data_IF_595734565915
#
_entry.id   IF_595734565915
#
_cell.length_a   1.000
_cell.length_b   1.000
_cell.length_c   1.000
_cell.angle_alpha   90.00
_cell.angle_beta   90.00
_cell.angle_gamma   90.00
#
_symmetry.space_group_name_H-M   'P 1'
#
loop_
_entity.id
_entity.type
_entity.pdbx_description
1 polymer ?
#
# COMPACT_ATOMS: atom_id res chain seq x y z
N UNK A 1 -12.14 17.56 35.97
CA UNK A 1 -11.62 16.94 34.62
C UNK A 1 -10.40 15.97 34.85
N UNK A 2 -10.49 15.09 34.48
CA UNK A 2 -9.61 13.96 34.36
C UNK A 2 -8.64 13.64 33.11
N UNK A 3 -7.89 12.32 33.26
CA UNK A 3 -7.06 12.40 32.14
C UNK A 3 -8.15 11.44 31.25
N UNK A 4 -9.14 11.42 31.48
CA UNK A 4 -10.35 10.20 30.71
C UNK A 4 -11.12 10.62 30.23
N UNK A 5 -11.24 12.36 30.87
CA UNK A 5 -12.15 13.18 30.00
C UNK A 5 -11.14 13.81 28.72
N UNK A 6 -9.66 13.87 29.20
CA UNK A 6 -8.99 14.30 27.97
C UNK A 6 -8.79 13.26 26.86
N UNK A 7 -8.65 12.37 26.91
CA UNK A 7 -8.74 10.96 26.10
C UNK A 7 -9.56 10.79 25.33
N UNK A 8 -11.30 10.94 26.03
CA UNK A 8 -12.18 10.72 25.73
C UNK A 8 -12.84 11.60 24.64
N UNK A 9 -12.96 12.73 24.88
CA UNK A 9 -12.95 14.48 23.92
C UNK A 9 -12.46 13.97 22.88
N UNK A 10 -10.98 13.57 23.09
CA UNK A 10 -10.12 13.32 21.89
C UNK A 10 -10.77 12.37 20.46
N UNK A 11 -11.14 11.21 20.98
CA UNK A 11 -11.24 10.06 20.35
C UNK A 11 -12.76 10.72 19.70
N UNK A 12 -13.79 11.01 20.27
CA UNK A 12 -14.96 11.41 19.99
C UNK A 12 -15.13 12.59 19.39
N UNK A 13 -13.89 13.39 19.29
CA UNK A 13 -13.94 15.01 17.99
C UNK A 13 -13.99 14.36 16.81
N UNK A 14 -13.33 12.64 16.51
CA UNK A 14 -13.06 12.46 15.46
C UNK A 14 -14.71 11.71 14.62
N UNK A 15 -15.13 11.29 16.07
CA UNK A 15 -16.82 10.60 15.94
C UNK A 15 -17.46 11.62 15.21
N UNK A 16 -17.80 12.44 16.05
CA UNK A 16 -18.30 13.68 15.79
C UNK A 16 -18.03 14.71 14.74
N UNK A 17 -16.57 15.11 14.07
CA UNK A 17 -16.58 15.72 12.85
C UNK A 17 -16.65 14.94 11.86
N UNK A 18 -16.73 13.05 11.42
CA UNK A 18 -16.67 12.85 10.64
C UNK A 18 -17.58 11.63 10.42
N UNK A 19 -18.58 11.08 11.61
CA UNK A 19 -19.06 9.77 11.56
C UNK A 19 -20.45 10.48 12.10
N UNK A 20 -20.57 11.01 13.23
CA UNK A 20 -22.03 11.02 13.52
C UNK A 20 -22.71 12.87 13.00
N UNK A 21 -23.81 12.26 12.13
CA UNK A 21 -24.79 13.20 11.35
C UNK A 21 -25.66 13.71 12.19
N UNK A 22 -27.15 14.21 12.33
CA UNK A 22 -27.48 14.92 13.01
C UNK A 22 -28.57 13.98 13.97
N UNK A 23 -28.58 12.83 13.13
CA UNK A 23 -29.42 11.41 13.36
C UNK A 23 -28.67 10.58 14.59
N UNK A 24 -27.54 10.33 14.51
CA UNK A 24 -26.16 9.80 15.27
C UNK A 24 -26.56 10.54 16.62
N UNK A 25 -26.48 12.05 16.54
CA UNK A 25 -26.23 12.39 17.67
C UNK A 25 -27.80 12.64 18.61
N UNK A 26 -28.52 13.03 18.20
CA UNK A 26 -30.11 12.60 18.55
C UNK A 26 -30.27 11.49 19.53
N UNK A 27 -29.89 10.22 19.13
CA UNK A 27 -29.45 8.72 19.40
C UNK A 27 -28.90 9.12 20.76
N UNK A 28 -27.78 9.59 20.71
CA UNK A 28 -26.98 9.62 22.12
C UNK A 28 -26.44 11.03 22.52
N UNK A 29 -28.20 11.19 23.50
CA UNK A 29 -28.60 12.67 23.65
C UNK A 29 -27.03 12.81 25.22
N UNK A 30 -26.98 11.81 26.22
CA UNK A 30 -25.83 11.66 27.10
C UNK A 30 -24.66 12.20 27.17
N UNK A 31 -24.08 11.57 25.45
CA UNK A 31 -22.86 11.62 25.41
C UNK A 31 -22.81 12.62 24.63
N UNK A 32 -23.76 13.25 24.06
CA UNK A 32 -23.58 14.38 22.81
C UNK A 32 -23.37 15.41 23.75
N UNK A 33 -24.34 15.78 24.82
CA UNK A 33 -24.60 16.50 26.13
C UNK A 33 -23.26 16.76 26.66
N UNK A 34 -22.44 15.34 27.13
CA UNK A 34 -21.23 15.44 27.77
C UNK A 34 -20.17 16.08 27.52
N UNK A 35 -19.67 15.74 25.77
CA UNK A 35 -19.35 16.04 25.12
C UNK A 35 -19.34 17.88 24.67
N UNK A 36 -20.08 18.52 24.52
CA UNK A 36 -20.42 19.71 24.33
C UNK A 36 -20.45 20.55 25.78
N UNK A 37 -20.25 19.35 26.62
CA UNK A 37 -20.30 20.27 28.21
C UNK A 37 -18.30 20.36 28.30
N UNK A 38 -17.82 19.33 27.66
CA UNK A 38 -16.62 19.48 27.72
C UNK A 38 -15.61 20.94 26.71
N UNK A 39 -16.11 20.89 25.48
CA UNK A 39 -15.93 21.93 24.33
C UNK A 39 -15.78 23.06 24.64
N UNK A 40 -17.11 23.51 25.91
CA UNK A 40 -16.58 25.28 26.76
C UNK A 40 -15.32 25.19 27.78
N UNK A 41 -15.09 24.37 28.07
CA UNK A 41 -13.74 24.15 28.55
C UNK A 41 -12.62 25.08 27.84
N UNK A 42 -12.14 26.39 28.40
CA UNK A 42 -11.26 27.07 27.37
C UNK A 42 -9.50 26.17 26.41
N UNK A 43 -9.20 25.41 27.36
CA UNK A 43 -8.44 24.81 26.96
C UNK A 43 -8.99 23.93 25.96
N UNK A 44 -9.66 23.12 25.52
CA UNK A 44 -10.62 22.05 24.54
C UNK A 44 -11.03 23.14 23.68
N UNK A 45 -11.19 24.30 24.22
CA UNK A 45 -11.84 24.71 22.59
C UNK A 45 -10.70 25.44 22.22
N UNK A 46 -9.80 25.95 22.93
CA UNK A 46 -8.26 26.52 21.89
C UNK A 46 -7.73 25.33 21.33
N UNK A 47 -7.94 23.87 21.40
CA UNK A 47 -7.11 22.94 20.46
C UNK A 47 -7.86 22.05 19.61
N UNK A 48 -9.59 22.60 19.93
CA UNK A 48 -10.22 21.59 18.84
C UNK A 48 -11.30 22.67 18.45
N UNK A 49 -11.23 23.98 18.19
CA UNK A 49 -11.80 25.20 18.08
C UNK A 49 -13.35 24.56 17.75
N UNK A 50 -13.95 25.38 17.03
CA UNK A 50 -15.45 24.65 16.42
C UNK A 50 -15.68 23.64 15.12
N UNK A 51 -15.98 22.21 16.46
CA UNK A 51 -16.35 21.49 15.82
C UNK A 51 -17.28 21.92 14.05
N UNK A 52 -16.70 21.22 13.12
CA UNK A 52 -17.81 20.95 11.73
C UNK A 52 -18.44 19.79 12.07
N UNK A 53 -19.74 19.46 11.64
CA UNK A 53 -20.15 18.45 12.24
C UNK A 53 -20.80 18.10 10.56
N UNK A 54 -21.02 16.74 9.75
CA UNK A 54 -21.22 16.82 8.66
C UNK A 54 -22.86 16.43 8.42
N UNK A 55 -23.43 16.47 7.47
CA UNK A 55 -24.45 16.34 6.95
C UNK A 55 -24.68 14.48 6.68
N UNK A 56 -24.06 14.26 6.36
CA UNK A 56 -23.64 13.07 6.05
C UNK A 56 -22.34 12.42 6.62
N UNK A 57 -22.48 11.10 7.32
CA UNK A 57 -20.98 10.34 7.37
C UNK A 57 -20.21 10.11 6.79
N UNK A 58 -18.91 10.72 6.86
CA UNK A 58 -17.86 10.29 6.20
C UNK A 58 -17.85 8.83 5.48
N UNK A 59 -18.21 8.35 4.81
CA UNK A 59 -17.91 6.85 4.05
C UNK A 59 -16.59 6.41 3.86
N UNK A 60 -16.06 5.76 4.25
CA UNK A 60 -14.41 5.59 3.62
C UNK A 60 -14.54 4.65 2.25
N UNK A 61 -13.90 5.46 1.11
CA UNK A 61 -14.39 4.85 -0.40
C UNK A 61 -13.55 3.28 0.23
N UNK A 62 -14.26 2.20 0.48
CA UNK A 62 -13.66 1.05 0.14
C UNK A 62 -13.82 0.96 -1.27
N UNK A 63 -13.06 0.59 -1.89
CA UNK A 63 -12.60 0.02 -3.78
C UNK A 63 -13.29 -0.97 -3.37
N UNK A 64 -14.88 -1.03 -3.94
CA UNK A 64 -15.47 -1.94 -4.21
C UNK A 64 -14.87 -3.01 -5.04
N UNK A 65 -13.51 -3.52 -5.36
CA UNK A 65 -14.01 -5.40 -6.12
C UNK A 65 -14.51 -6.00 -6.17
N UNK A 66 -15.13 -5.64 -7.29
CA UNK A 66 -16.45 -6.34 -8.33
C UNK A 66 -16.31 -8.07 -7.86
N UNK A 67 -16.88 -8.66 -6.72
CA UNK A 67 -17.49 -9.60 -6.75
C UNK A 67 -17.92 -10.49 -8.36
N UNK A 68 -17.16 -12.01 -7.95
CA UNK A 68 -17.16 -12.62 -9.60
C UNK A 68 -18.89 -12.82 -9.89
N UNK A 69 -19.12 -12.30 -10.67
CA UNK A 69 -21.02 -11.82 -11.47
C UNK A 69 -21.30 -13.69 -11.28
N UNK A 70 -21.79 -14.04 -10.89
CA UNK A 70 -22.75 -15.74 -11.25
C UNK A 70 -24.09 -14.81 -12.79
N UNK A 71 -23.88 -15.38 -13.56
CA UNK A 71 -24.54 -15.09 -14.34
C UNK A 71 -26.36 -16.06 -14.37
N UNK A 72 -26.74 -15.17 -13.81
CA UNK A 72 -28.64 -15.80 -13.89
C UNK A 72 -29.33 -14.56 -15.04
N UNK A 73 -29.91 -15.35 -16.01
CA UNK A 73 -30.11 -15.15 -17.15
C UNK A 73 -32.01 -14.41 -16.30
N UNK A 74 -32.20 -13.41 -17.07
CA UNK A 74 -33.70 -13.49 -17.43
C UNK A 74 -34.44 -12.19 -17.81
N UNK A 75 -34.21 -11.65 -18.75
CA UNK A 75 -35.66 -11.08 -19.49
C UNK A 75 -35.86 -9.67 -19.59
N UNK A 76 -35.92 -8.18 -20.54
CA UNK A 76 -36.12 -7.40 -20.95
C UNK A 76 -37.54 -7.25 -20.19
N UNK A 77 -37.82 -5.72 -20.42
CA UNK A 77 -39.07 -4.89 -20.81
C UNK A 77 -38.54 -3.61 -20.87
N UNK A 78 -38.88 -2.76 -21.83
CA UNK A 78 -38.82 -1.49 -22.59
C UNK A 78 -39.97 -0.49 -21.39
N UNK A 79 -40.01 0.50 -21.52
CA UNK A 79 -40.57 2.18 -21.81
C UNK A 79 -39.66 3.30 -20.98
N UNK A 80 -39.20 3.95 -21.35
CA UNK A 80 -40.05 5.57 -22.67
C UNK A 80 -39.93 6.57 -21.24
N UNK A 81 -39.48 7.37 -21.39
CA UNK A 81 -39.58 8.84 -22.00
C UNK A 81 -39.82 10.12 -20.75
N UNK A 82 -39.60 10.96 -20.42
CA UNK A 82 -39.67 12.21 -20.57
C UNK A 82 -38.55 13.05 -20.22
N UNK A 83 -38.15 14.17 -20.26
CA UNK A 83 -37.17 15.51 -20.26
C UNK A 83 -37.80 16.39 -19.97
N UNK A 84 -38.07 17.66 -19.65
CA UNK A 84 -37.15 18.64 -19.65
C UNK A 84 -36.46 19.10 -18.69
N UNK A 85 -35.00 19.75 -18.92
CA UNK A 85 -34.34 20.92 -19.36
C UNK A 85 -34.43 22.10 -18.04
N UNK A 86 -33.83 22.05 -17.54
CA UNK A 86 -32.98 23.84 -17.21
C UNK A 86 -31.48 23.66 -16.80
N UNK A 87 -30.91 24.24 -17.45
CA UNK A 87 -29.64 25.20 -17.48
C UNK A 87 -29.29 26.03 -15.88
N UNK A 88 -28.02 25.76 -15.58
CA UNK A 88 -27.49 26.71 -15.00
C UNK A 88 -25.62 26.55 -14.37
N UNK A 89 -24.92 27.32 -15.18
CA UNK A 89 -23.36 27.01 -15.19
C UNK A 89 -22.91 26.60 -13.88
N UNK A 90 -21.89 25.06 -13.91
CA UNK A 90 -20.95 24.96 -13.01
C UNK A 90 -19.76 24.56 -13.84
N UNK A 91 -18.93 25.89 -12.68
CA UNK A 91 -17.26 25.51 -13.55
C UNK A 91 -16.91 23.83 -13.06
N UNK A 92 -16.69 23.46 -14.31
CA UNK A 92 -15.89 21.99 -14.30
C UNK A 92 -14.55 22.20 -14.08
N UNK A 93 -14.36 21.29 -12.71
CA UNK A 93 -13.00 21.02 -11.92
C UNK A 93 -12.40 19.86 -13.06
N UNK A 94 -12.69 19.82 -13.95
CA UNK A 94 -11.79 18.44 -14.46
C UNK A 94 -10.99 17.53 -13.80
N UNK A 95 -11.71 16.90 -13.31
CA UNK A 95 -10.76 15.88 -12.65
C UNK A 95 -10.34 14.52 -13.30
N UNK A 96 -9.31 14.98 -14.61
CA UNK A 96 -8.36 13.95 -14.96
C UNK A 96 -8.24 12.70 -14.48
N UNK A 97 -9.10 11.82 -14.80
CA UNK A 97 -8.89 10.98 -15.10
C UNK A 97 -8.02 10.13 -15.67
N UNK A 98 -7.44 9.83 -15.02
CA UNK A 98 -6.00 9.49 -16.30
C UNK A 98 -6.12 7.87 -16.13
N UNK A 99 -6.72 7.65 -18.03
CA UNK A 99 -6.86 6.25 -18.09
C UNK A 99 -5.54 5.20 -17.83
N UNK A 100 -5.80 4.38 -16.66
CA UNK A 100 -4.85 3.00 -16.55
C UNK A 100 -4.54 2.88 -17.59
N UNK A 101 -3.11 3.25 -17.52
CA UNK A 101 -2.18 2.53 -19.13
C UNK A 101 -2.05 1.30 -19.17
N UNK A 102 -2.51 0.57 -20.08
CA UNK A 102 -2.50 -0.89 -19.96
C UNK A 102 -1.37 -1.71 -20.65
N UNK A 103 -1.03 -2.03 -19.97
CA UNK A 103 0.17 -2.85 -20.01
C UNK A 103 0.67 -4.22 -20.76
N UNK A 104 0.89 -4.28 -22.18
CA UNK A 104 1.08 -5.78 -22.34
C UNK A 104 1.97 -6.56 -22.47
N UNK A 105 1.73 -7.93 -21.90
CA UNK A 105 2.96 -8.88 -21.20
C UNK A 105 2.79 -9.56 -22.11
N UNK A 106 3.82 -10.56 -22.23
CA UNK A 106 3.99 -11.95 -22.91
C UNK A 106 3.46 -13.05 -22.30
N UNK A 107 2.30 -13.84 -23.51
CA UNK A 107 1.71 -14.86 -23.04
C UNK A 107 2.85 -15.83 -21.98
N UNK A 108 1.98 -16.20 -20.60
CA UNK A 108 2.64 -17.37 -19.68
C UNK A 108 1.79 -17.58 -18.96
N UNK A 109 2.10 -19.73 -19.01
CA UNK A 109 1.38 -20.26 -18.17
C UNK A 109 1.71 -20.32 -16.70
N UNK A 110 2.50 -19.02 -16.14
CA UNK A 110 2.70 -19.06 -14.59
C UNK A 110 1.81 -17.99 -14.18
N UNK A 111 1.20 -18.22 -13.38
CA UNK A 111 0.04 -17.32 -12.90
C UNK A 111 1.33 -17.06 -11.61
N UNK A 112 1.13 -15.43 -11.84
CA UNK A 112 1.96 -14.54 -10.71
C UNK A 112 0.80 -14.59 -9.62
N UNK A 113 -0.34 -14.71 -9.66
CA UNK A 113 -1.20 -14.63 -8.34
C UNK A 113 -1.36 -15.55 -7.28
N UNK A 114 -1.31 -16.65 -8.14
CA UNK A 114 -1.27 -17.99 -7.60
C UNK A 114 -0.10 -17.90 -6.92
N UNK A 115 1.52 -18.03 -7.57
CA UNK A 115 2.62 -17.70 -6.67
C UNK A 115 2.60 -16.90 -5.68
N UNK A 116 2.24 -15.61 -5.70
CA UNK A 116 2.06 -14.80 -4.26
C UNK A 116 1.42 -15.39 -3.13
N UNK A 117 0.22 -16.21 -3.60
CA UNK A 117 -0.40 -16.26 -2.59
C UNK A 117 0.08 -17.66 -1.69
N UNK A 118 0.73 -18.36 -2.39
CA UNK A 118 1.77 -19.57 -2.30
C UNK A 118 2.94 -19.15 -1.33
N UNK A 119 3.40 -18.72 -1.83
CA UNK A 119 4.72 -17.82 -1.38
C UNK A 119 4.38 -17.53 0.21
N UNK A 120 3.34 -16.56 0.09
CA UNK A 120 3.32 -15.77 1.53
C UNK A 120 2.82 -16.35 1.89
N UNK A 121 1.97 -17.66 2.46
CA UNK A 121 1.68 -18.65 3.17
C UNK A 121 2.10 -19.80 3.24
N UNK A 122 3.27 -20.31 2.49
CA UNK A 122 4.34 -21.03 3.06
C UNK A 122 5.11 -20.46 4.13
N UNK A 123 4.93 -22.02 4.65
CA UNK A 123 5.48 -22.01 6.30
C UNK A 123 7.36 -21.83 5.75
N UNK A 124 7.84 -22.70 4.70
CA UNK A 124 8.97 -22.70 3.98
C UNK A 124 9.20 -22.53 3.33
N UNK A 125 10.12 -21.33 2.81
CA UNK A 125 9.97 -20.13 1.65
C UNK A 125 10.62 -20.77 0.72
N UNK A 126 11.56 -22.33 1.38
CA UNK A 126 12.19 -22.63 -0.57
C UNK A 126 11.47 -23.21 -0.87
N UNK A 127 10.00 -24.11 -0.48
CA UNK A 127 9.72 -25.19 -1.40
C UNK A 127 8.83 -24.28 -2.37
N UNK A 128 7.99 -22.69 -2.13
CA UNK A 128 7.69 -21.77 -3.16
C UNK A 128 8.86 -21.34 -3.87
N UNK A 129 9.99 -20.99 -3.45
CA UNK A 129 10.76 -20.83 -4.99
C UNK A 129 11.34 -22.26 -5.44
N UNK A 130 11.55 -23.29 -5.18
CA UNK A 130 11.08 -24.41 -5.89
C UNK A 130 10.28 -24.62 -7.16
N UNK A 131 9.02 -24.66 -6.42
CA UNK A 131 7.97 -24.32 -7.34
C UNK A 131 8.38 -23.15 -8.17
N UNK A 132 8.69 -21.76 -7.99
CA UNK A 132 8.65 -20.88 -9.40
C UNK A 132 10.06 -21.22 -10.09
N UNK A 133 11.10 -22.16 -9.23
CA UNK A 133 12.04 -22.44 -10.36
C UNK A 133 11.68 -23.27 -11.59
N UNK A 134 10.85 -24.55 -11.07
CA UNK A 134 10.11 -24.82 -12.13
C UNK A 134 9.52 -24.94 -13.01
N UNK A 135 8.94 -23.67 -12.47
CA UNK A 135 7.89 -23.07 -13.51
C UNK A 135 8.34 -21.64 -14.08
N UNK A 136 9.79 -21.11 -14.00
CA UNK A 136 9.78 -20.32 -14.25
C UNK A 136 10.14 -19.85 -15.86
N UNK A 137 9.19 -18.37 -16.53
CA UNK A 137 9.54 -18.05 -17.69
C UNK A 137 10.48 -16.86 -17.57
N UNK A 138 11.45 -16.76 -18.45
CA UNK A 138 12.33 -15.66 -18.56
C UNK A 138 12.10 -14.83 -19.29
N UNK A 139 10.71 -14.79 -20.19
CA UNK A 139 10.25 -14.27 -21.72
C UNK A 139 9.45 -13.02 -20.70
N UNK A 140 8.48 -13.64 -20.07
CA UNK A 140 7.32 -13.32 -18.84
C UNK A 140 7.77 -12.44 -17.71
N UNK A 141 8.83 -13.07 -17.29
CA UNK A 141 9.12 -12.19 -15.74
C UNK A 141 10.83 -11.96 -15.91
N UNK A 142 10.92 -10.77 -14.94
CA UNK A 142 12.52 -10.48 -14.58
C UNK A 142 12.71 -10.52 -13.33
N UNK A 143 13.92 -10.52 -12.22
CA UNK A 143 13.96 -10.34 -11.73
C UNK A 143 15.27 -9.17 -11.21
N UNK A 144 15.29 -8.02 -10.06
CA UNK A 144 15.50 -7.06 -9.67
C UNK A 144 16.17 -6.59 -8.62
N UNK A 145 17.32 -6.18 -8.07
CA UNK A 145 18.06 -5.85 -6.92
C UNK A 145 18.17 -4.50 -7.00
N UNK A 146 17.33 -4.01 -5.90
CA UNK A 146 16.96 -2.35 -5.67
C UNK A 146 18.10 -2.47 -4.55
N UNK A 147 18.76 -1.39 -4.71
CA UNK A 147 19.87 -0.57 -3.62
C UNK A 147 19.44 1.08 -3.70
N UNK A 148 18.91 1.21 -1.95
CA UNK A 148 19.37 2.55 -2.02
C UNK A 148 20.73 3.25 -2.42
N UNK A 149 20.23 4.44 -3.09
CA UNK A 149 21.61 4.86 -2.89
C UNK A 149 21.55 6.16 -1.46
N UNK A 150 21.85 5.96 -0.41
CA UNK A 150 21.65 6.60 0.77
C UNK A 150 22.69 7.84 0.68
N UNK A 151 22.20 8.83 1.00
CA UNK A 151 22.94 10.04 1.66
C UNK A 151 24.09 10.01 3.26
N UNK A 152 24.81 10.79 2.92
CA UNK A 152 25.92 10.40 4.53
C UNK A 152 25.11 10.93 5.52
N UNK A 153 24.09 11.33 5.29
CA UNK A 153 23.38 11.82 7.03
C UNK A 153 22.34 10.45 7.14
N UNK A 154 22.20 9.70 6.32
CA UNK A 154 21.08 8.81 5.97
C UNK A 154 21.61 7.37 6.46
N UNK A 155 20.68 6.48 7.09
CA UNK A 155 21.22 5.27 7.16
C UNK A 155 22.19 5.07 9.01
N UNK A 156 22.09 5.60 9.72
CA UNK A 156 22.02 6.14 10.87
C UNK A 156 21.44 5.53 11.82
N UNK A 157 20.00 5.96 11.77
CA UNK A 157 19.13 5.14 12.87
C UNK A 157 18.09 4.43 12.04
N UNK A 158 17.75 3.30 13.10
CA UNK A 158 16.81 2.39 11.82
C UNK A 158 15.47 2.54 11.88
N UNK A 159 14.47 3.77 13.23
CA UNK A 159 13.07 4.17 13.06
C UNK A 159 13.22 5.13 11.55
N UNK A 160 14.21 5.88 11.27
CA UNK A 160 14.54 6.89 10.04
C UNK A 160 14.66 5.77 8.93
N UNK A 161 15.49 5.15 8.93
CA UNK A 161 15.71 4.28 7.78
C UNK A 161 14.24 3.63 7.20
N UNK A 162 13.33 3.16 8.08
CA UNK A 162 12.31 1.70 8.13
C UNK A 162 11.51 3.40 7.81
N UNK A 163 11.47 4.58 8.01
CA UNK A 163 10.36 5.89 7.01
C UNK A 163 10.63 5.54 5.64
N UNK A 164 12.27 5.82 5.49
CA UNK A 164 12.31 6.34 4.32
C UNK A 164 12.02 4.79 3.32
N UNK A 165 11.92 3.37 3.86
CA UNK A 165 11.67 2.74 3.07
C UNK A 165 10.18 2.50 2.76
N UNK A 166 9.30 2.47 4.21
CA UNK A 166 7.51 2.32 3.87
C UNK A 166 7.62 3.51 2.94
N UNK A 167 8.37 5.04 2.67
CA UNK A 167 7.71 6.23 2.13
C UNK A 167 8.01 5.71 0.81
N UNK A 168 9.06 5.07 0.19
CA UNK A 168 9.19 4.08 -0.98
C UNK A 168 7.92 3.50 -1.20
N UNK A 169 7.91 2.40 -0.58
CA UNK A 169 6.88 1.56 -1.02
C UNK A 169 5.34 1.69 -0.78
N UNK A 170 5.34 2.47 0.04
CA UNK A 170 3.60 3.45 -0.09
C UNK A 170 3.48 4.06 -1.34
N UNK A 171 4.49 4.87 -1.84
CA UNK A 171 4.39 5.23 -2.98
C UNK A 171 4.02 4.63 -4.43
N UNK A 172 4.72 3.21 -4.33
CA UNK A 172 4.83 2.12 -4.99
C UNK A 172 3.78 1.24 -5.27
N UNK A 173 2.30 1.53 -4.51
CA UNK A 173 1.67 0.82 -4.07
C UNK A 173 1.04 0.29 -5.97
N UNK A 174 0.76 1.16 -6.58
CA UNK A 174 -0.03 1.52 -7.73
C UNK A 174 0.77 0.05 -8.74
N UNK A 175 2.14 0.01 -8.05
CA UNK A 175 3.00 -1.36 -9.25
C UNK A 175 2.45 -2.56 -8.26
N UNK A 176 2.11 -3.22 -7.21
CA UNK A 176 1.36 -4.37 -6.43
C UNK A 176 1.29 -5.17 -7.73
N UNK A 177 0.41 -5.29 -8.34
CA UNK A 177 -0.18 -5.94 -9.46
C UNK A 177 1.10 -6.56 -10.24
N UNK A 178 1.83 -5.86 -10.71
CA UNK A 178 2.82 -6.09 -11.84
C UNK A 178 4.26 -6.73 -10.66
N UNK A 179 4.21 -6.72 -9.98
CA UNK A 179 5.34 -7.23 -8.87
C UNK A 179 5.42 -7.94 -7.80
N UNK A 180 6.26 -8.51 -6.87
CA UNK A 180 6.35 -9.35 -6.13
C UNK A 180 7.42 -8.82 -5.20
N UNK A 181 8.16 -8.24 -4.22
CA UNK A 181 9.21 -8.15 -3.54
C UNK A 181 9.09 -8.63 -2.43
N UNK A 182 10.67 -8.67 -1.96
CA UNK A 182 10.73 -9.04 -0.59
C UNK A 182 11.91 -7.59 -0.50
N UNK A 183 11.43 -6.47 0.23
CA UNK A 183 12.33 -5.37 0.63
C UNK A 183 12.92 -4.93 1.90
N UNK A 184 13.75 -4.56 1.96
CA UNK A 184 13.97 -4.23 4.02
C UNK A 184 15.41 -3.41 4.21
N UNK A 185 15.42 -3.36 5.82
CA UNK A 185 16.99 -2.71 6.41
C UNK A 185 17.49 -3.17 6.30
N UNK A 186 18.84 -3.65 6.34
CA UNK A 186 19.89 -4.30 6.51
C UNK A 186 20.95 -3.60 6.88
N UNK A 187 21.57 -4.04 7.85
CA UNK A 187 22.97 -3.69 8.81
C UNK A 187 22.65 -3.45 10.07
N UNK A 188 23.58 -2.82 10.78
CA UNK A 188 23.49 -2.19 11.98
C UNK A 188 23.97 -0.59 12.20
N UNK A 189 23.69 0.05 13.19
CA UNK A 189 23.42 1.43 13.41
C UNK A 189 24.72 1.60 13.44
N UNK A 190 25.30 2.87 12.62
CA UNK A 190 25.06 3.48 12.06
C UNK A 190 25.39 3.70 10.56
N UNK A 191 24.92 2.05 10.28
CA UNK A 191 25.23 1.92 8.91
C UNK A 191 24.52 1.15 7.90
N UNK A 192 22.87 1.27 8.18
CA UNK A 192 21.76 0.67 7.90
C UNK A 192 21.85 1.06 6.38
N UNK A 193 21.61 0.14 5.63
CA UNK A 193 21.17 0.07 3.94
C UNK A 193 19.97 -0.24 3.89
N UNK A 194 19.00 0.20 2.95
CA UNK A 194 17.84 -0.28 2.23
C UNK A 194 17.97 -1.08 0.70
N UNK A 195 17.76 -2.20 0.72
CA UNK A 195 17.89 -3.44 -0.42
C UNK A 195 16.92 -3.94 -0.51
N UNK A 196 16.41 -4.40 -1.44
CA UNK A 196 15.54 -5.80 -1.91
C UNK A 196 16.01 -6.17 -3.35
N UNK A 197 15.13 -7.73 -3.14
CA UNK A 197 15.12 -8.22 -4.33
C UNK A 197 13.33 -8.29 -5.13
N UNK A 198 13.26 -8.10 -6.36
CA UNK A 198 11.60 -7.75 -6.57
C UNK A 198 11.89 -8.62 -7.97
N UNK A 199 10.51 -9.55 -8.18
CA UNK A 199 10.22 -10.22 -9.26
C UNK A 199 9.07 -9.22 -10.07
N UNK A 200 9.22 -8.94 -11.13
CA UNK A 200 8.87 -8.25 -12.04
C UNK A 200 7.70 -8.73 -13.54
N UNK A 201 7.02 -8.88 -13.75
CA UNK A 201 6.10 -8.84 -15.19
C UNK A 201 6.70 -8.59 -16.16
N UNK A 202 7.04 -8.98 -16.98
CA UNK A 202 7.84 -8.36 -18.00
C UNK A 202 9.04 -8.73 -18.06
N UNK A 203 10.25 -8.17 -18.93
CA UNK A 203 11.66 -8.51 -19.09
C UNK A 203 12.39 -6.66 -18.76
N UNK A 204 11.63 -5.78 -18.59
CA UNK A 204 12.06 -4.71 -18.05
C UNK A 204 11.29 -3.80 -16.92
N UNK A 205 12.64 -2.95 -16.53
CA UNK A 205 10.81 -2.44 -15.01
C UNK A 205 9.65 -1.19 -16.02
N UNK A 206 8.95 -1.36 -15.36
CA UNK A 206 7.60 -0.74 -15.95
C UNK A 206 7.84 0.78 -16.00
N UNK A 207 6.98 1.07 -17.13
CA UNK A 207 6.80 2.76 -17.05
C UNK A 207 6.07 3.30 -15.18
N UNK A 208 5.57 3.13 -14.33
CA UNK A 208 5.08 3.41 -13.01
C UNK A 208 6.25 3.09 -12.12
N UNK A 209 6.90 1.97 -12.24
CA UNK A 209 8.48 2.21 -11.14
C UNK A 209 9.34 3.70 -11.61
N UNK A 210 9.01 3.99 -12.97
CA UNK A 210 10.19 4.81 -13.82
C UNK A 210 9.80 5.96 -13.20
N UNK A 211 8.11 6.44 -13.28
CA UNK A 211 7.27 7.79 -12.86
C UNK A 211 7.59 7.90 -11.24
N UNK A 212 8.16 6.87 -10.73
CA UNK A 212 8.02 7.12 -9.20
C UNK A 212 8.87 8.28 -8.66
N UNK A 213 8.48 9.19 -7.74
CA UNK A 213 9.41 10.35 -7.56
C UNK A 213 10.67 10.08 -6.68
N UNK A 214 10.87 8.71 -6.15
CA UNK A 214 12.29 8.39 -5.58
C UNK A 214 12.60 7.19 -6.04
N UNK A 215 12.46 6.95 -8.01
CA UNK A 215 13.09 6.11 -9.00
C UNK A 215 14.86 6.42 -9.12
N UNK A 216 15.07 7.89 -9.02
CA UNK A 216 16.70 8.17 -9.35
C UNK A 216 17.52 8.19 -8.23
N UNK A 217 16.75 7.95 -7.05
CA UNK A 217 17.30 7.47 -5.72
C UNK A 217 17.92 6.07 -5.11
N UNK A 218 17.20 4.96 -6.59
CA UNK A 218 17.60 3.87 -6.23
C UNK A 218 18.09 3.43 -7.49
N UNK A 219 19.47 2.07 -6.79
CA UNK A 219 20.17 1.67 -8.24
C UNK A 219 19.55 0.24 -8.41
N UNK A 220 19.15 -0.08 -9.57
CA UNK A 220 17.90 -1.46 -9.69
C UNK A 220 18.95 -2.15 -10.90
N UNK A 221 19.37 -3.30 -10.38
CA UNK A 221 20.35 -3.64 -11.10
C UNK A 221 19.55 -5.07 -11.43
N UNK A 222 19.51 -5.94 -12.69
CA UNK A 222 18.71 -6.75 -13.28
C UNK A 222 19.63 -8.50 -13.16
N UNK A 223 18.99 -8.95 -12.49
CA UNK A 223 19.36 -10.39 -11.87
C UNK A 223 19.26 -11.18 -12.87
N UNK A 224 20.11 -12.35 -12.89
CA UNK A 224 19.73 -13.72 -13.86
C UNK A 224 19.64 -15.08 -13.54
N UNK A 225 18.31 -15.55 -13.02
CA UNK A 225 18.20 -16.44 -12.39
C UNK A 225 19.47 -17.92 -12.96
N UNK A 226 19.94 -17.69 -14.09
CA UNK A 226 20.61 -18.62 -15.11
C UNK A 226 21.89 -18.87 -14.25
N UNK A 227 22.37 -17.60 -13.97
CA UNK A 227 23.98 -17.68 -13.03
C UNK A 227 23.71 -17.82 -11.72
N UNK A 228 24.46 -19.29 -11.14
CA UNK A 228 24.65 -19.90 -9.92
C UNK A 228 24.64 -18.48 -8.67
N UNK A 229 25.60 -17.45 -8.73
CA UNK A 229 25.47 -16.33 -7.81
C UNK A 229 24.37 -15.81 -7.69
N UNK A 230 23.99 -15.25 -8.98
CA UNK A 230 22.72 -14.38 -8.90
C UNK A 230 21.22 -15.11 -8.50
N UNK A 231 21.17 -16.39 -8.72
CA UNK A 231 19.91 -17.32 -8.51
C UNK A 231 20.11 -17.38 -6.61
N UNK A 232 21.16 -17.41 -6.29
CA UNK A 232 21.87 -17.63 -4.51
C UNK A 232 21.58 -15.82 -3.91
N UNK A 233 21.87 -15.50 -4.63
CA UNK A 233 21.39 -14.07 -3.82
C UNK A 233 20.12 -14.08 -3.94
N UNK A 234 19.16 -13.99 -5.03
CA UNK A 234 18.11 -14.33 -4.80
C UNK A 234 16.77 -14.88 -3.25
N UNK A 235 17.86 -16.10 -3.87
CA UNK A 235 17.61 -17.34 -2.70
C UNK A 235 17.53 -16.82 -1.13
N UNK A 236 18.67 -16.18 -1.06
CA UNK A 236 18.87 -15.60 0.38
C UNK A 236 17.62 -14.30 0.95
N UNK A 237 17.38 -13.34 -0.27
CA UNK A 237 16.36 -12.26 0.02
C UNK A 237 15.41 -13.25 0.03
N UNK A 238 14.68 -14.32 -0.50
CA UNK A 238 13.46 -14.82 -0.29
C UNK A 238 13.43 -15.27 0.15
N UNK A 239 13.97 -16.11 1.47
CA UNK A 239 13.97 -17.17 2.47
C UNK A 239 14.74 -16.73 3.87
N UNK A 240 15.93 -16.26 3.84
CA UNK A 240 16.42 -15.50 5.23
C UNK A 240 14.94 -14.32 5.44
N UNK A 241 14.30 -14.62 6.48
CA UNK A 241 12.86 -13.71 6.54
C UNK A 241 13.24 -13.56 7.93
N UNK A 242 14.26 -13.81 9.09
CA UNK A 242 13.53 -14.04 10.34
C UNK A 242 14.75 -12.65 10.79
N UNK A 243 13.47 -11.52 10.99
CA UNK A 243 14.29 -10.33 11.42
C UNK A 243 15.30 -10.36 12.61
N UNK A 244 16.52 -9.66 13.05
CA UNK A 244 17.65 -9.83 14.04
C UNK A 244 18.41 -11.25 14.06
N UNK A 245 17.74 -11.90 12.98
CA UNK A 245 18.78 -13.40 13.38
C UNK A 245 19.69 -14.02 12.16
N UNK A 246 18.40 -13.06 10.73
CA UNK A 246 19.09 -13.76 9.39
C UNK A 246 20.10 -12.49 8.86
N UNK A 247 21.16 -12.65 8.18
CA UNK A 247 22.21 -12.54 7.36
C UNK A 247 22.01 -12.41 5.76
N UNK A 248 21.89 -11.45 4.95
CA UNK A 248 21.61 -11.03 3.96
C UNK A 248 23.04 -10.63 3.58
N UNK A 249 23.95 -10.96 2.43
CA UNK A 249 24.93 -10.59 1.85
C UNK A 249 25.87 -9.89 3.12
N UNK A 250 25.97 -10.58 4.08
CA UNK A 250 27.04 -10.80 5.52
C UNK A 250 26.26 -9.36 6.50
N UNK A 251 25.28 -8.80 6.13
CA UNK A 251 24.18 -7.63 7.16
C UNK A 251 23.00 -8.22 7.80
N UNK A 252 22.78 -8.28 8.92
CA UNK A 252 22.16 -8.27 9.58
C UNK A 252 20.60 -7.93 9.11
N UNK A 253 19.44 -8.80 8.68
CA UNK A 253 18.15 -8.43 8.73
C UNK A 253 17.32 -7.35 9.70
N UNK A 254 17.05 -6.06 9.44
CA UNK A 254 16.35 -5.13 11.16
C UNK A 254 15.36 -4.96 10.44
N UNK A 255 14.42 -4.90 9.20
CA UNK A 255 13.26 -4.73 8.69
C UNK A 255 12.87 -5.20 7.59
N UNK A 256 12.11 -6.40 7.27
CA UNK A 256 11.54 -6.87 5.87
C UNK A 256 10.07 -6.64 5.92
N UNK A 257 9.77 -5.69 4.43
CA UNK A 257 8.27 -6.24 3.89
C UNK A 257 8.41 -7.48 2.74
N UNK A 258 7.27 -7.31 2.55
CA UNK A 258 6.71 -8.16 1.47
C UNK A 258 5.85 -7.21 0.58
N UNK A 259 6.69 -6.82 -0.87
CA UNK A 259 5.89 -5.93 -1.50
C UNK A 259 4.91 -6.60 -2.38
N UNK A 260 3.69 -7.10 -2.14
CA UNK A 260 2.77 -7.93 -3.65
C UNK A 260 1.13 -7.49 -3.66
#
# INVERSE_FOLDING_TARGET
MTIADIVLVSDLTYFYRYTFTEKERLQLPNLTAYYYNLLKIPEFKSVIGKPHYPDTPFMPIISKHPAPKQETHKKEEKKADNKPKKEEAEEEDTIHEEKAKVYEFPATTFDMFAFKTLYVNAVNKQEALDYLWANWDEKAFSFWYLKYDKLPSEGKKLFLTNNLMNGFLDRADHCRKYCLGVHGVYGDEPDLEIRGVWMWKGVELLEPLKEHAQFDVYNYSKLDPKKPEEKALITQYWTKLEEDSDKVEGRTARTLKFFK
#
